data_IF_542969494482
#
_entry.id   IF_542969494482
#
_cell.length_a   1.000
_cell.length_b   1.000
_cell.length_c   1.000
_cell.angle_alpha   90.00
_cell.angle_beta   90.00
_cell.angle_gamma   90.00
#
_symmetry.space_group_name_H-M   'P 1'
#
loop_
_entity.id
_entity.type
_entity.pdbx_description
1 polymer ?
#
# COMPACT_ATOMS: atom_id res chain seq x y z
N UNK A 1 -5.88 31.38 -13.40
CA UNK A 1 -5.40 31.22 -11.83
C UNK A 1 -4.00 31.24 -12.27
N UNK A 2 -3.30 32.31 -11.43
CA UNK A 2 -1.74 31.98 -11.27
C UNK A 2 -1.68 30.49 -9.94
N UNK A 3 -0.86 29.66 -10.64
CA UNK A 3 -0.56 28.34 -9.61
C UNK A 3 0.41 28.78 -8.85
N UNK A 4 1.31 29.99 -8.77
CA UNK A 4 2.56 30.74 -7.86
C UNK A 4 1.87 31.85 -6.80
N UNK A 5 0.26 32.12 -7.21
CA UNK A 5 0.34 33.17 -6.23
C UNK A 5 0.16 32.71 -5.09
N UNK A 6 0.80 33.87 -3.98
CA UNK A 6 0.55 33.58 -2.49
C UNK A 6 1.61 32.39 -2.05
N UNK A 7 2.34 31.93 -2.96
CA UNK A 7 3.82 31.12 -2.35
C UNK A 7 4.44 31.87 -1.80
N UNK A 8 5.38 31.73 -0.70
CA UNK A 8 6.56 32.25 -0.23
C UNK A 8 7.70 31.43 -1.50
N UNK A 9 9.24 32.11 -1.33
CA UNK A 9 10.01 31.40 -1.70
C UNK A 9 10.11 30.46 -1.98
N UNK A 10 10.41 29.70 -1.02
CA UNK A 10 10.81 27.76 -0.68
C UNK A 10 9.23 27.43 -1.21
N UNK A 11 8.24 27.95 -0.62
CA UNK A 11 7.38 27.09 -1.60
C UNK A 11 6.93 27.05 -3.17
N UNK A 12 7.29 28.27 -3.42
CA UNK A 12 7.49 28.32 -5.01
C UNK A 12 8.46 27.17 -5.97
N UNK A 13 9.86 27.64 -5.08
CA UNK A 13 11.06 26.72 -5.34
C UNK A 13 10.69 24.78 -5.42
N UNK A 14 10.01 24.58 -4.22
CA UNK A 14 9.30 23.43 -3.93
C UNK A 14 8.29 23.09 -5.60
N UNK A 15 7.45 23.97 -5.93
CA UNK A 15 6.69 23.75 -6.53
C UNK A 15 7.15 23.85 -8.14
N UNK A 16 8.23 24.71 -8.84
CA UNK A 16 8.51 24.49 -9.64
C UNK A 16 10.10 24.08 -10.05
N UNK A 17 10.93 23.16 -9.18
CA UNK A 17 11.73 22.39 -9.38
C UNK A 17 11.34 20.63 -10.00
N UNK A 18 11.02 20.48 -11.01
CA UNK A 18 10.40 19.59 -11.64
C UNK A 18 11.35 18.14 -11.98
N UNK A 19 12.59 18.84 -12.10
CA UNK A 19 13.75 17.41 -12.34
C UNK A 19 14.43 16.84 -10.86
N UNK A 20 14.56 15.55 -10.87
CA UNK A 20 15.68 14.91 -10.17
C UNK A 20 14.53 14.41 -8.46
N UNK A 21 15.45 13.98 -7.58
CA UNK A 21 15.14 13.86 -6.38
C UNK A 21 15.03 15.36 -5.79
N UNK A 22 13.66 15.43 -5.10
CA UNK A 22 13.61 16.64 -4.55
C UNK A 22 12.81 16.15 -2.73
N UNK A 23 13.80 17.02 -2.05
CA UNK A 23 12.90 16.75 -0.78
C UNK A 23 13.04 18.16 -0.04
N UNK A 24 11.45 17.71 0.10
CA UNK A 24 10.85 19.42 1.29
C UNK A 24 10.97 18.87 2.58
N UNK A 25 11.79 19.63 3.42
CA UNK A 25 11.74 19.62 5.10
C UNK A 25 10.57 21.17 5.50
N UNK A 26 9.59 20.93 6.42
CA UNK A 26 9.12 21.73 6.85
C UNK A 26 8.16 21.13 7.58
N UNK A 27 8.27 22.45 9.11
CA UNK A 27 6.82 22.11 10.22
C UNK A 27 5.73 21.60 9.86
N UNK A 28 5.15 21.64 11.32
CA UNK A 28 3.31 21.07 10.55
C UNK A 28 2.66 22.78 10.33
N UNK A 29 1.84 22.46 9.72
CA UNK A 29 1.41 24.38 9.19
C UNK A 29 1.96 25.09 8.98
N UNK A 30 3.04 24.30 7.84
CA UNK A 30 3.60 25.43 6.75
C UNK A 30 3.27 25.11 5.54
N UNK A 31 1.98 24.78 5.05
CA UNK A 31 1.70 24.35 3.78
C UNK A 31 1.97 23.42 2.61
N UNK A 32 3.17 22.59 3.63
CA UNK A 32 3.34 20.92 2.70
C UNK A 32 2.56 20.54 1.82
N UNK A 33 1.20 20.47 1.96
CA UNK A 33 -0.18 20.04 1.02
C UNK A 33 -0.55 20.87 -0.23
N UNK A 34 -0.59 21.89 0.72
CA UNK A 34 -0.78 23.31 -0.62
C UNK A 34 0.03 23.35 -1.53
N UNK A 35 1.53 23.24 -1.07
CA UNK A 35 2.70 23.16 -2.09
C UNK A 35 2.57 22.04 -2.93
N UNK A 36 2.16 20.76 -3.14
CA UNK A 36 2.50 19.63 -3.26
C UNK A 36 0.94 19.68 -4.57
N UNK A 37 -0.40 20.17 -3.91
CA UNK A 37 -1.39 20.38 -4.95
C UNK A 37 -1.43 21.30 -5.75
N UNK A 38 -0.11 22.34 -5.47
CA UNK A 38 0.22 23.33 -6.76
C UNK A 38 1.23 23.09 -7.54
N UNK A 39 1.91 21.97 -7.01
CA UNK A 39 3.27 21.79 -7.90
C UNK A 39 2.69 20.51 -8.87
N UNK A 40 1.23 19.87 -8.07
CA UNK A 40 0.73 18.67 -9.34
C UNK A 40 -0.19 19.74 -10.97
N UNK A 41 -0.95 20.63 -10.10
CA UNK A 41 -1.33 21.72 -10.63
C UNK A 41 -0.52 22.79 -11.87
N UNK A 42 1.07 23.04 -11.51
CA UNK A 42 1.91 23.63 -12.14
C UNK A 42 2.34 22.31 -13.48
N UNK A 43 2.48 21.26 -13.03
CA UNK A 43 2.95 19.92 -14.02
C UNK A 43 1.69 19.68 -15.06
N UNK A 44 0.70 19.58 -14.72
CA UNK A 44 -0.21 20.02 -15.49
C UNK A 44 -0.79 20.92 -16.36
N UNK A 45 -0.71 22.09 -15.58
CA UNK A 45 -0.72 23.27 -16.47
C UNK A 45 -0.01 24.14 -17.22
N UNK A 46 1.07 24.40 -16.78
CA UNK A 46 2.38 24.70 -17.25
C UNK A 46 3.50 23.98 -17.73
N UNK A 47 3.27 22.81 -17.50
CA UNK A 47 4.18 21.56 -18.22
C UNK A 47 3.39 20.67 -19.34
N UNK A 48 2.07 20.50 -19.18
CA UNK A 48 1.26 19.96 -20.04
C UNK A 48 1.53 18.47 -19.87
N UNK A 49 1.97 18.08 -18.74
CA UNK A 49 2.00 16.36 -18.20
C UNK A 49 0.26 15.80 -18.04
N UNK A 50 0.43 15.18 -18.67
CA UNK A 50 -1.14 14.34 -18.40
C UNK A 50 -0.93 13.95 -16.79
N UNK A 51 -1.95 14.19 -16.01
CA UNK A 51 -2.78 13.84 -14.67
C UNK A 51 -2.23 12.56 -14.41
N UNK A 52 -2.41 11.46 -15.72
CA UNK A 52 -2.13 9.84 -15.27
C UNK A 52 -1.07 9.74 -15.50
N UNK A 53 0.00 10.18 -15.43
CA UNK A 53 1.32 9.63 -15.08
C UNK A 53 1.82 10.55 -14.11
N UNK A 54 0.98 11.37 -13.19
CA UNK A 54 0.89 11.41 -11.68
C UNK A 54 0.74 10.47 -10.94
N UNK A 55 1.46 10.30 -9.52
CA UNK A 55 0.96 9.40 -8.50
C UNK A 55 1.72 10.33 -7.22
N UNK A 56 0.84 10.82 -6.78
CA UNK A 56 0.35 11.14 -5.27
C UNK A 56 0.00 10.91 -4.17
N UNK A 57 0.86 10.48 -3.48
CA UNK A 57 0.73 9.01 -2.16
C UNK A 57 0.49 10.01 -1.47
N UNK A 58 -0.17 10.05 -0.30
CA UNK A 58 -1.04 10.56 1.02
C UNK A 58 -1.07 9.43 1.92
N UNK A 59 -0.89 9.58 3.02
CA UNK A 59 -0.41 8.58 4.59
C UNK A 59 -2.36 8.34 4.92
N UNK A 60 -3.43 9.32 4.69
CA UNK A 60 -4.44 8.37 4.85
C UNK A 60 -5.57 8.71 3.80
N UNK A 61 -6.62 8.30 3.50
CA UNK A 61 -7.63 8.39 2.97
C UNK A 61 -8.46 9.66 2.70
N UNK A 62 -8.67 10.55 4.00
CA UNK A 62 -9.30 11.53 4.32
C UNK A 62 -8.29 12.11 3.31
N UNK A 63 -6.81 12.61 4.04
CA UNK A 63 -6.34 13.59 3.03
C UNK A 63 -5.65 13.24 1.90
N UNK A 64 -5.95 11.74 1.07
CA UNK A 64 -6.04 11.88 -0.36
C UNK A 64 -7.54 12.63 -1.11
N UNK A 65 -8.33 12.31 -0.41
CA UNK A 65 -9.51 12.87 -1.15
C UNK A 65 -9.35 14.50 -0.84
N UNK A 66 -8.85 15.17 0.38
CA UNK A 66 -8.55 16.62 0.22
C UNK A 66 -7.97 17.23 -0.74
N UNK A 67 -6.65 16.06 -0.87
CA UNK A 67 -5.54 16.76 -1.89
C UNK A 67 -6.32 16.75 -3.65
N UNK A 68 -7.32 15.15 -3.85
CA UNK A 68 -7.96 15.67 -4.58
C UNK A 68 -8.58 16.61 -5.51
N UNK A 69 -9.57 17.01 -4.31
CA UNK A 69 -10.40 18.38 -4.35
C UNK A 69 -9.64 19.77 -4.15
N UNK A 70 -8.36 20.00 -3.85
CA UNK A 70 -7.75 21.05 -3.82
C UNK A 70 -7.09 21.01 -4.84
N UNK A 71 -6.48 19.45 -5.96
CA UNK A 71 -6.03 19.72 -7.06
C UNK A 71 -7.35 20.44 -8.14
N UNK A 72 -8.52 19.28 -8.18
CA UNK A 72 -9.74 19.50 -9.20
C UNK A 72 -10.27 21.14 -9.00
N UNK A 73 -9.65 22.01 -8.07
CA UNK A 73 -10.03 23.47 -7.87
C UNK A 73 -9.11 24.18 -8.30
N UNK A 74 -7.49 23.74 -8.98
CA UNK A 74 -6.55 24.28 -9.23
C UNK A 74 -6.33 24.13 -10.84
N UNK A 75 -6.75 23.03 -11.55
CA UNK A 75 -6.77 22.40 -12.71
C UNK A 75 -7.89 23.07 -13.75
N UNK A 76 -9.34 22.75 -13.14
CA UNK A 76 -10.79 22.64 -13.46
C UNK A 76 -11.07 21.37 -14.42
N UNK A 77 -10.22 20.73 -13.77
CA UNK A 77 -10.58 18.79 -14.52
C UNK A 77 -10.37 18.46 -13.38
N UNK A 78 -11.33 17.12 -13.81
CA UNK A 78 -12.37 15.99 -13.06
C UNK A 78 -10.98 14.84 -12.76
N UNK A 79 -10.45 14.20 -13.80
CA UNK A 79 -8.81 14.11 -13.87
C UNK A 79 -7.83 14.67 -13.15
N UNK A 80 -7.82 13.86 -11.92
CA UNK A 80 -7.06 14.02 -10.62
C UNK A 80 -5.40 12.97 -10.95
N UNK A 81 -5.63 12.09 -11.96
CA UNK A 81 -4.30 10.94 -11.16
C UNK A 81 -4.42 10.22 -10.83
N UNK A 82 -3.33 9.35 -10.04
CA UNK A 82 -3.08 8.19 -9.43
C UNK A 82 -3.05 9.39 -7.94
N UNK A 83 -4.11 9.74 -7.08
CA UNK A 83 -3.57 10.36 -5.74
C UNK A 83 -4.57 9.53 -4.70
N UNK A 84 -3.96 8.67 -4.41
CA UNK A 84 -4.22 7.96 -3.29
C UNK A 84 -3.67 7.54 -1.95
N UNK A 85 -3.40 6.60 -1.09
CA UNK A 85 -2.19 6.01 -0.07
C UNK A 85 -1.36 5.01 -0.69
N UNK A 86 -0.67 5.01 -0.19
CA UNK A 86 -0.01 3.46 -0.45
C UNK A 86 -0.43 2.51 -0.90
N UNK A 87 -0.91 1.74 0.26
CA UNK A 87 -1.82 0.29 0.16
C UNK A 87 -3.02 0.83 -0.95
N UNK A 88 -3.97 1.66 -1.38
CA UNK A 88 -4.14 1.74 -2.56
C UNK A 88 -3.59 2.05 -3.82
N UNK A 89 -2.79 2.43 -4.00
CA UNK A 89 -2.01 2.38 -4.68
C UNK A 89 -1.18 0.80 -5.20
N UNK A 90 -0.73 -0.02 -3.78
CA UNK A 90 -0.46 -1.37 -3.61
C UNK A 90 -1.30 -2.08 -4.66
N UNK A 91 -2.81 -2.14 -4.31
CA UNK A 91 -4.15 -2.47 -4.37
C UNK A 91 -4.28 -2.69 -6.42
N UNK A 92 -4.18 -1.25 -6.76
CA UNK A 92 -3.98 -1.04 -7.89
C UNK A 92 -3.09 -1.79 -8.68
N UNK A 93 -1.83 -1.94 -8.29
CA UNK A 93 -0.74 -2.52 -8.94
C UNK A 93 -1.14 -4.13 -9.10
N UNK A 94 -1.80 -4.74 -7.65
CA UNK A 94 -2.15 -6.27 -7.67
C UNK A 94 -2.78 -6.59 -8.49
N UNK A 95 -4.27 -5.25 -8.15
CA UNK A 95 -5.24 -6.27 -9.49
C UNK A 95 -5.02 -5.83 -10.92
N UNK A 96 -3.78 -4.96 -11.31
CA UNK A 96 -3.26 -5.04 -12.62
C UNK A 96 -2.56 -6.57 -13.04
N UNK A 97 -1.52 -6.38 -12.30
CA UNK A 97 -0.54 -7.28 -12.21
C UNK A 97 -0.47 -8.81 -11.68
N UNK A 98 -1.65 -9.52 -11.13
CA UNK A 98 -2.14 -10.22 -9.94
C UNK A 98 -1.55 -11.28 -10.32
N UNK A 99 -1.39 -11.76 -11.81
CA UNK A 99 -0.87 -12.96 -12.23
C UNK A 99 0.26 -13.28 -12.19
N UNK A 100 1.85 -11.84 -11.71
CA UNK A 100 3.19 -12.53 -10.95
C UNK A 100 2.71 -13.02 -9.57
N UNK A 101 1.63 -12.88 -8.65
CA UNK A 101 1.76 -13.49 -7.63
C UNK A 101 0.75 -14.72 -7.23
N UNK A 102 0.55 -15.21 -8.83
CA UNK A 102 -0.75 -16.07 -8.67
C UNK A 102 -1.92 -16.08 -7.75
N UNK A 103 -2.04 -14.64 -7.70
CA UNK A 103 -3.52 -14.24 -6.84
C UNK A 103 -4.59 -13.69 -7.83
N UNK A 104 -5.87 -14.01 -7.87
CA UNK A 104 -6.77 -13.44 -8.67
C UNK A 104 -7.17 -12.22 -8.69
N UNK A 105 -7.43 -11.05 -9.67
CA UNK A 105 -7.81 -9.31 -9.94
C UNK A 105 -8.70 -9.43 -8.82
N UNK A 106 -9.27 -10.03 -8.59
CA UNK A 106 -10.53 -9.82 -7.67
C UNK A 106 -10.17 -10.55 -5.82
N UNK A 107 -8.78 -10.44 -5.66
CA UNK A 107 -8.39 -11.04 -4.30
C UNK A 107 -9.08 -9.93 -3.12
N UNK A 108 -9.00 -10.35 -1.93
CA UNK A 108 -10.19 -10.11 -0.53
C UNK A 108 -8.53 -9.04 -0.02
N UNK A 109 -9.05 -7.72 0.46
CA UNK A 109 -7.97 -7.04 1.51
C UNK A 109 -9.23 -7.24 3.05
N UNK A 110 -8.21 -7.82 3.56
CA UNK A 110 -8.55 -8.38 4.73
C UNK A 110 -8.41 -6.99 5.84
N UNK A 111 -9.49 -6.75 6.41
CA UNK A 111 -9.37 -5.62 7.69
C UNK A 111 -9.50 -6.66 9.21
N UNK A 112 -9.01 -5.90 10.33
CA UNK A 112 -9.24 -6.18 11.62
C UNK A 112 -10.24 -7.59 12.12
N UNK A 113 -11.60 -7.26 11.39
CA UNK A 113 -12.00 -8.14 11.89
C UNK A 113 -12.43 -9.22 11.11
N UNK A 114 -12.12 -9.27 9.86
CA UNK A 114 -11.93 -10.58 8.78
C UNK A 114 -10.67 -11.33 9.46
N UNK A 115 -9.55 -10.74 9.86
CA UNK A 115 -8.48 -11.34 11.02
C UNK A 115 -8.83 -11.84 12.05
N UNK A 116 -10.55 -11.46 13.33
CA UNK A 116 -10.72 -11.77 14.00
C UNK A 116 -11.17 -13.02 14.05
N UNK A 117 -12.29 -12.85 12.55
CA UNK A 117 -13.41 -14.62 12.18
C UNK A 117 -12.12 -15.60 11.85
N UNK A 118 -11.14 -15.23 11.54
CA UNK A 118 -9.52 -16.12 11.08
C UNK A 118 -8.85 -16.63 11.96
N UNK A 119 -8.87 -16.00 12.89
CA UNK A 119 -8.00 -16.17 13.79
C UNK A 119 -9.26 -16.70 15.00
N UNK A 120 -10.56 -16.74 15.01
CA UNK A 120 -11.29 -17.53 16.17
C UNK A 120 -11.78 -19.10 15.47
N UNK A 121 -11.41 -19.58 14.22
CA UNK A 121 -11.56 -20.73 13.73
C UNK A 121 -10.38 -21.37 13.97
N UNK A 122 -9.10 -20.74 14.05
CA UNK A 122 -7.29 -21.36 14.69
C UNK A 122 -7.75 -21.56 15.71
N UNK A 123 -8.23 -20.63 16.77
CA UNK A 123 -8.49 -21.12 18.26
C UNK A 123 -9.41 -22.05 18.07
N UNK A 124 -10.51 -22.38 17.57
CA UNK A 124 -11.49 -23.37 17.87
C UNK A 124 -10.74 -24.95 17.74
N UNK A 125 -10.21 -24.79 15.53
CA UNK A 125 -9.86 -26.07 15.16
C UNK A 125 -8.30 -26.35 16.23
N UNK A 126 -7.72 -25.57 16.74
CA UNK A 126 -6.29 -26.24 17.38
C UNK A 126 -6.80 -25.76 19.17
N UNK A 127 -7.66 -25.96 19.61
CA UNK A 127 -8.02 -26.00 20.96
C UNK A 127 -7.14 -24.62 22.27
N UNK A 128 -7.37 -23.43 21.08
CA UNK A 128 -6.55 -22.48 21.56
C UNK A 128 -7.65 -21.52 22.71
N UNK A 129 -7.18 -20.91 23.33
CA UNK A 129 -8.38 -19.53 24.26
C UNK A 129 -7.59 -18.59 24.31
N UNK A 130 -8.31 -18.09 25.05
CA UNK A 130 -8.04 -16.10 24.95
C UNK A 130 -6.95 -15.98 26.14
N UNK A 131 -6.70 -17.21 26.78
CA UNK A 131 -5.88 -17.38 27.91
C UNK A 131 -4.51 -17.32 27.65
N UNK A 132 -4.07 -17.93 26.18
CA UNK A 132 -2.80 -18.25 25.67
C UNK A 132 -2.47 -17.01 24.96
N UNK A 133 -3.45 -16.48 24.44
CA UNK A 133 -3.13 -15.42 23.86
C UNK A 133 -4.32 -14.08 22.84
N UNK A 134 -4.70 -13.14 23.41
CA UNK A 134 -5.91 -12.45 22.81
C UNK A 134 -5.63 -12.29 21.48
N UNK A 135 -7.11 -11.79 20.86
CA UNK A 135 -6.75 -11.13 19.26
C UNK A 135 -6.02 -10.43 19.10
N UNK A 136 -5.98 -9.37 19.67
CA UNK A 136 -5.40 -8.05 19.89
C UNK A 136 -3.95 -8.34 19.42
N UNK A 137 -3.76 -9.05 20.73
CA UNK A 137 -2.29 -9.54 20.97
C UNK A 137 -1.65 -10.82 19.53
N UNK A 138 -2.46 -11.11 19.15
CA UNK A 138 -2.36 -12.33 18.05
C UNK A 138 -2.42 -11.67 16.47
N UNK A 139 -3.01 -10.18 16.50
CA UNK A 139 -2.62 -9.61 15.31
C UNK A 139 -1.48 -8.78 15.32
N UNK A 140 -0.93 -7.93 16.59
CA UNK A 140 0.48 -7.60 16.83
C UNK A 140 1.22 -8.65 16.64
N UNK A 141 1.08 -9.71 16.95
CA UNK A 141 2.24 -10.48 17.07
C UNK A 141 2.49 -11.11 15.16
N UNK A 142 1.59 -11.65 14.43
CA UNK A 142 1.23 -11.50 13.24
C UNK A 142 1.99 -10.32 12.33
N UNK A 143 1.70 -8.71 12.86
CA UNK A 143 2.50 -8.42 12.04
C UNK A 143 3.65 -8.11 12.66
N UNK A 144 4.00 -7.97 13.65
CA UNK A 144 5.30 -8.13 13.70
C UNK A 144 6.13 -8.96 13.36
N UNK A 145 5.55 -9.98 13.17
CA UNK A 145 6.29 -11.75 12.30
C UNK A 145 6.36 -11.20 11.20
N UNK A 146 5.58 -11.06 10.48
CA UNK A 146 5.94 -10.28 8.72
C UNK A 146 6.43 -9.63 8.71
N UNK A 147 6.33 -8.18 9.44
CA UNK A 147 7.11 -7.20 8.77
C UNK A 147 9.15 -7.22 9.73
N UNK A 148 9.22 -8.07 10.88
CA UNK A 148 9.94 -7.88 10.98
C UNK A 148 10.75 -9.00 11.51
N UNK A 149 10.74 -10.07 11.79
CA UNK A 149 10.98 -11.41 12.43
C UNK A 149 11.07 -12.80 11.04
N UNK A 150 10.35 -12.84 10.39
CA UNK A 150 9.97 -13.26 8.95
C UNK A 150 9.85 -12.54 7.42
N UNK A 151 10.78 -11.51 7.23
CA UNK A 151 10.10 -10.25 6.37
C UNK A 151 10.05 -11.44 4.70
N UNK A 152 10.58 -12.30 5.05
CA UNK A 152 10.34 -13.22 3.58
C UNK A 152 9.23 -14.02 3.92
N UNK A 153 7.87 -14.08 4.73
CA UNK A 153 7.26 -14.81 4.80
C UNK A 153 5.80 -14.96 3.69
N UNK A 154 6.21 -13.82 2.89
CA UNK A 154 5.11 -13.81 1.44
C UNK A 154 5.81 -14.93 0.33
N UNK A 155 6.75 -14.81 0.40
CA UNK A 155 7.45 -16.10 -0.53
C UNK A 155 7.22 -17.30 -0.43
N UNK A 156 6.54 -18.41 1.15
CA UNK A 156 5.57 -19.43 1.27
C UNK A 156 3.76 -18.86 0.40
N UNK A 157 3.64 -17.87 0.65
CA UNK A 157 2.52 -17.30 0.04
C UNK A 157 2.19 -17.56 -1.18
N UNK A 158 3.40 -17.00 -1.68
CA UNK A 158 3.43 -16.93 -3.33
C UNK A 158 3.93 -18.36 -3.96
N UNK A 159 4.82 -19.18 -2.84
CA UNK A 159 5.40 -20.50 -3.97
C UNK A 159 4.95 -21.59 -3.51
N UNK A 160 4.65 -21.66 -2.06
CA UNK A 160 3.60 -23.14 -1.26
C UNK A 160 2.49 -22.94 -1.59
N UNK A 161 2.12 -24.36 -2.29
CA UNK A 161 0.62 -24.70 -2.41
C UNK A 161 0.12 -24.76 -1.25
N UNK A 162 -1.41 -24.50 -1.36
CA UNK A 162 -2.18 -24.59 -0.20
C UNK A 162 -2.16 -25.93 0.78
N UNK A 163 -1.72 -27.03 0.27
CA UNK A 163 -1.29 -28.36 0.90
C UNK A 163 -0.06 -28.68 1.96
N UNK A 164 0.69 -27.75 1.19
CA UNK A 164 2.33 -27.63 2.09
C UNK A 164 1.78 -26.55 3.30
N UNK A 165 1.24 -25.55 2.72
CA UNK A 165 0.94 -24.13 3.71
C UNK A 165 -0.05 -25.14 5.17
N UNK A 166 -0.93 -26.24 4.53
CA UNK A 166 -1.73 -26.67 5.28
C UNK A 166 -1.42 -27.26 6.32
N UNK A 167 -0.06 -28.35 5.71
CA UNK A 167 0.60 -29.08 6.47
C UNK A 167 1.78 -28.41 7.98
N UNK A 168 2.29 -27.53 7.54
CA UNK A 168 2.89 -26.61 7.96
C UNK A 168 2.13 -26.12 9.43
N UNK A 169 0.70 -25.61 8.92
CA UNK A 169 0.45 -25.31 10.22
C UNK A 169 -0.22 -26.43 10.81
N UNK A 170 -0.77 -27.50 10.35
CA UNK A 170 -1.01 -28.75 11.34
C UNK A 170 -0.03 -29.52 12.03
N UNK A 171 1.87 -29.05 11.57
CA UNK A 171 2.63 -29.32 12.30
C UNK A 171 3.48 -28.56 13.49
N UNK A 172 2.73 -27.02 12.87
CA UNK A 172 3.09 -25.90 14.50
C UNK A 172 2.63 -26.82 15.69
N UNK A 173 3.90 -26.60 16.63
CA UNK A 173 3.35 -26.68 18.01
C UNK A 173 3.47 -25.97 18.92
N UNK A 174 3.97 -24.78 18.54
CA UNK A 174 4.41 -23.52 19.63
C UNK A 174 2.52 -22.34 19.32
N UNK A 175 2.18 -22.02 19.87
CA UNK A 175 0.54 -20.93 20.40
C UNK A 175 1.47 -20.38 19.06
N UNK A 176 2.21 -19.43 19.20
CA UNK A 176 2.80 -18.30 17.80
C UNK A 176 2.65 -18.95 16.52
N UNK A 177 3.94 -20.12 16.38
CA UNK A 177 3.54 -20.68 15.10
C UNK A 177 1.98 -21.12 14.63
N UNK A 178 0.86 -22.12 15.67
CA UNK A 178 0.37 -22.33 15.36
C UNK A 178 -0.79 -20.86 14.69
N UNK A 179 -0.77 -19.72 15.39
CA UNK A 179 -1.46 -18.98 14.83
C UNK A 179 -0.88 -18.41 13.68
N UNK A 180 0.27 -18.37 13.47
CA UNK A 180 1.15 -17.57 12.39
C UNK A 180 0.56 -18.23 11.32
N UNK A 181 0.99 -19.96 10.75
CA UNK A 181 1.12 -20.68 9.65
C UNK A 181 -0.66 -20.70 9.58
N UNK A 182 -1.53 -20.83 10.76
CA UNK A 182 -3.11 -20.77 10.70
C UNK A 182 -3.41 -19.77 9.53
N UNK A 183 -2.78 -18.46 10.49
CA UNK A 183 -3.21 -17.55 9.86
C UNK A 183 -2.98 -17.35 8.25
N UNK A 184 -1.53 -17.30 8.01
CA UNK A 184 -0.66 -17.46 6.35
C UNK A 184 -1.77 -18.37 5.34
N UNK A 185 -2.40 -19.64 6.05
CA UNK A 185 -2.75 -20.60 5.19
C UNK A 185 -4.20 -20.03 5.19
N UNK A 186 -5.57 -19.45 5.80
CA UNK A 186 -6.54 -18.87 6.37
C UNK A 186 -6.61 -17.85 4.77
N UNK A 187 -5.51 -16.98 4.72
CA UNK A 187 -5.39 -16.21 3.65
C UNK A 187 -5.31 -16.18 2.84
N UNK A 188 -4.22 -17.49 2.58
CA UNK A 188 -4.16 -18.05 1.25
C UNK A 188 -5.23 -19.14 0.53
N UNK A 189 -6.27 -19.47 1.49
CA UNK A 189 -7.40 -20.58 1.06
C UNK A 189 -8.55 -19.72 0.45
N UNK A 190 -8.72 -18.17 1.16
CA UNK A 190 -9.53 -16.86 0.27
C UNK A 190 -8.84 -16.20 -0.81
N UNK A 191 -7.64 -16.57 -0.71
CA UNK A 191 -7.00 -15.23 -1.77
C UNK A 191 -7.03 -13.72 -0.80
N UNK A 192 -6.69 -13.82 0.47
CA UNK A 192 -6.98 -12.59 1.18
C UNK A 192 -5.53 -11.93 1.17
N UNK A 193 -5.28 -10.58 1.20
CA UNK A 193 -4.19 -9.98 1.25
C UNK A 193 -4.56 -9.01 2.99
N UNK A 194 -3.84 -8.92 3.76
CA UNK A 194 -3.66 -7.54 4.53
C UNK A 194 -3.06 -6.47 4.59
N UNK A 195 -2.45 -5.69 4.86
CA UNK A 195 -2.11 -4.40 4.57
C UNK A 195 -0.63 -4.55 4.56
N UNK A 196 -0.39 -5.27 4.62
CA UNK A 196 1.93 -5.71 5.03
C UNK A 196 1.46 -6.68 3.68
N UNK A 197 0.86 -7.67 3.09
CA UNK A 197 0.97 -8.01 2.20
C UNK A 197 0.46 -7.48 0.84
N UNK A 198 -0.41 -6.63 1.52
CA UNK A 198 -0.26 -5.56 -0.05
C UNK A 198 0.96 -4.80 -0.66
N UNK A 199 2.06 -4.85 0.45
CA UNK A 199 3.22 -3.74 0.42
C UNK A 199 3.69 -4.82 -0.53
N UNK A 200 4.60 -6.04 0.74
CA UNK A 200 5.20 -7.11 0.22
C UNK A 200 5.28 -7.38 -1.25
N UNK A 201 3.97 -8.14 -1.23
CA UNK A 201 3.78 -8.29 -2.81
C UNK A 201 4.07 -7.63 -3.59
N UNK A 202 3.75 -6.47 -4.17
CA UNK A 202 4.26 -5.06 -4.44
C UNK A 202 5.54 -5.02 -4.86
N UNK A 203 6.21 -5.17 -3.76
CA UNK A 203 7.52 -4.91 -3.59
C UNK A 203 8.12 -5.88 -4.76
N UNK A 204 7.62 -7.20 -4.16
CA UNK A 204 8.03 -8.62 -4.68
C UNK A 204 7.69 -8.50 -6.38
N UNK A 205 6.74 -7.85 -6.46
CA UNK A 205 6.68 -7.75 -8.49
C UNK A 205 7.39 -6.85 -8.76
N UNK A 206 7.75 -5.54 -8.37
CA UNK A 206 8.81 -4.66 -8.56
C UNK A 206 10.09 -5.22 -8.59
N UNK A 207 10.56 -6.03 -8.01
CA UNK A 207 11.72 -6.25 -7.82
C UNK A 207 12.28 -7.48 -8.89
N UNK A 208 11.20 -8.64 -9.06
CA UNK A 208 11.36 -9.47 -9.76
C UNK A 208 11.03 -9.79 -11.24
N UNK A 209 9.87 -9.01 -11.08
CA UNK A 209 9.18 -8.76 -12.79
C UNK A 209 9.36 -7.35 -13.22
N UNK A 210 10.62 -7.50 -14.07
CA UNK A 210 11.42 -6.22 -14.97
C UNK A 210 10.78 -5.47 -15.78
N UNK A 211 9.96 -6.20 -16.47
CA UNK A 211 8.94 -5.55 -17.31
C UNK A 211 7.46 -5.17 -17.01
N UNK A 212 6.74 -5.70 -15.69
CA UNK A 212 6.19 -5.03 -14.88
C UNK A 212 6.71 -3.47 -13.96
N UNK A 213 7.75 -4.12 -13.77
CA UNK A 213 8.19 -2.29 -13.94
C UNK A 213 8.47 -1.43 -13.78
N UNK A 214 9.13 -1.77 -14.91
CA UNK A 214 9.17 -1.07 -16.45
C UNK A 214 7.75 -0.07 -16.81
N UNK A 215 6.77 -1.25 -16.52
CA UNK A 215 6.02 -0.39 -17.43
C UNK A 215 5.39 0.77 -16.35
N UNK A 216 5.06 0.30 -15.09
CA UNK A 216 4.85 1.71 -14.60
C UNK A 216 5.68 2.11 -13.96
N UNK A 217 6.99 2.09 -14.22
CA UNK A 217 8.14 3.19 -14.38
C UNK A 217 8.02 4.45 -15.53
N UNK A 218 7.59 3.43 -16.36
CA UNK A 218 6.90 4.47 -17.82
C UNK A 218 5.77 5.29 -17.64
N UNK A 219 4.74 4.57 -17.02
CA UNK A 219 3.61 5.10 -16.71
C UNK A 219 3.91 6.37 -15.51
N UNK A 220 4.45 5.92 -14.69
CA UNK A 220 4.80 7.43 -13.94
C UNK A 220 5.80 8.25 -13.81
N UNK A 221 5.91 9.13 -14.37
CA UNK A 221 6.46 10.45 -14.50
C UNK A 221 7.12 10.91 -13.40
N UNK A 222 5.81 11.19 -12.66
CA UNK A 222 6.25 12.12 -11.55
C UNK A 222 5.69 11.19 -10.11
N UNK A 223 6.70 11.37 -9.30
CA UNK A 223 5.80 10.53 -7.82
C UNK A 223 6.00 11.51 -7.07
N UNK A 224 4.91 11.61 -6.20
CA UNK A 224 4.89 12.89 -4.90
C UNK A 224 4.34 11.86 -3.84
N UNK A 225 5.04 12.43 -2.43
CA UNK A 225 4.51 11.32 -0.70
C UNK A 225 4.51 13.08 -0.25
N UNK A 226 3.30 12.94 0.45
CA UNK A 226 3.06 13.96 0.83
C UNK A 226 3.08 13.47 2.74
#
# INVERSE_FOLDING_TARGET
>A
MDILEGLNSSQREAVTSTEGYIRVVAGAGSGKTRALARRFAYLVNELGVTPGSILCVTFTNKSAAEMRQRIRALTGDSDTGHICTFHSFCVTVLQEDSHAVQYPKSFLVLDNADIDVMLARIYEERGLTLRHMTYADARDMIELRKGIEDPEYYLDMIDMDLETLHRKYLDAVSTRDIIFYGYLYEEKKCFGLDYNDLIFFTLYIFEREREIRRKWQERLQYIMVD
#
